data_IF_664136686687
#
_entry.id   IF_664136686687
#
_cell.length_a   1.000
_cell.length_b   1.000
_cell.length_c   1.000
_cell.angle_alpha   90.00
_cell.angle_beta   90.00
_cell.angle_gamma   90.00
#
_symmetry.space_group_name_H-M   'P 1'
#
loop_
_entity.id
_entity.type
_entity.pdbx_description
1 polymer ?
#
# COMPACT_ATOMS: atom_id res chain seq x y z
N UNK A 1 -10.31 7.34 -24.23
CA UNK A 1 -8.82 7.44 -23.26
C UNK A 1 -9.65 8.57 -22.17
N UNK A 2 -9.94 7.54 -21.07
CA UNK A 2 -9.98 8.56 -19.69
C UNK A 2 -8.48 9.47 -19.16
N UNK A 3 -9.00 10.76 -19.19
CA UNK A 3 -8.20 11.36 -18.90
C UNK A 3 -7.13 10.82 -17.26
N UNK A 4 -6.64 10.82 -17.05
CA UNK A 4 -6.27 10.59 -15.47
C UNK A 4 -6.65 11.85 -14.46
N UNK A 5 -7.27 11.44 -13.17
CA UNK A 5 -7.79 11.97 -12.62
C UNK A 5 -7.09 13.15 -11.93
N UNK A 6 -6.57 14.37 -11.43
CA UNK A 6 -5.53 15.42 -11.08
C UNK A 6 -5.32 15.05 -9.94
N UNK A 7 -5.88 14.07 -9.04
CA UNK A 7 -5.64 13.07 -7.38
C UNK A 7 -5.82 12.13 -7.45
N UNK A 8 -5.32 11.39 -6.40
CA UNK A 8 -5.58 9.98 -5.82
C UNK A 8 -7.20 9.96 -5.35
N UNK A 9 -7.57 10.64 -4.62
CA UNK A 9 -8.86 11.06 -4.16
C UNK A 9 -9.92 11.17 -5.34
N UNK A 10 -9.66 11.92 -6.45
CA UNK A 10 -10.87 11.95 -7.23
C UNK A 10 -10.77 10.80 -7.72
N UNK A 11 -9.83 9.95 -8.13
CA UNK A 11 -10.02 8.71 -8.58
C UNK A 11 -10.78 7.90 -7.83
N UNK A 12 -10.61 7.60 -6.50
CA UNK A 12 -11.32 6.86 -5.35
C UNK A 12 -13.03 7.57 -5.42
N UNK A 13 -12.71 8.70 -5.41
CA UNK A 13 -14.12 9.28 -5.56
C UNK A 13 -15.03 9.34 -7.19
N UNK A 14 -14.32 9.01 -8.32
CA UNK A 14 -14.83 9.00 -9.00
C UNK A 14 -15.52 7.48 -9.15
N UNK A 15 -14.83 6.78 -9.01
CA UNK A 15 -15.66 5.01 -8.74
C UNK A 15 -16.40 4.44 -7.36
N UNK A 16 -16.43 5.62 -6.59
CA UNK A 16 -17.33 5.06 -5.70
C UNK A 16 -16.02 4.43 -4.28
N UNK A 17 -14.75 4.44 -4.37
CA UNK A 17 -14.11 3.37 -3.48
C UNK A 17 -14.06 4.04 -2.08
N UNK A 18 -13.76 3.45 -0.92
CA UNK A 18 -13.35 3.86 0.09
C UNK A 18 -11.90 4.11 0.17
N UNK A 19 -11.95 4.71 0.24
CA UNK A 19 -10.35 6.10 0.78
C UNK A 19 -9.65 4.82 2.08
N UNK A 20 -8.44 4.80 1.72
CA UNK A 20 -7.42 4.21 2.91
C UNK A 20 -6.63 5.22 3.29
N UNK A 21 -7.29 5.47 5.03
CA UNK A 21 -6.11 6.79 5.36
C UNK A 21 -4.91 6.62 5.45
N UNK A 22 -4.24 7.52 5.04
CA UNK A 22 -2.58 7.58 5.33
C UNK A 22 -2.29 8.69 6.47
N UNK A 23 -1.09 8.46 6.54
CA UNK A 23 -0.63 9.60 8.26
C UNK A 23 -0.66 11.18 7.10
N UNK A 24 -1.30 11.78 8.04
CA UNK A 24 -1.90 13.20 7.34
C UNK A 24 -0.83 14.24 6.71
N UNK A 25 0.70 14.05 7.07
CA UNK A 25 1.86 14.79 6.23
C UNK A 25 1.63 14.04 4.61
N UNK A 26 2.09 13.13 5.01
CA UNK A 26 2.44 11.72 3.60
C UNK A 26 1.02 11.72 2.71
N UNK A 27 -0.24 12.35 3.30
CA UNK A 27 -1.53 12.51 2.31
C UNK A 27 -1.40 13.69 1.80
N UNK A 28 -0.85 14.91 2.78
CA UNK A 28 -1.06 16.08 2.09
C UNK A 28 0.27 16.44 1.15
N UNK A 29 1.24 15.57 1.17
CA UNK A 29 2.45 15.94 -0.18
C UNK A 29 2.11 14.74 -0.78
N UNK A 30 1.24 13.73 -0.89
CA UNK A 30 0.94 13.23 -2.51
C UNK A 30 0.87 14.24 -3.45
N UNK A 31 1.55 14.17 -4.88
CA UNK A 31 1.57 14.78 -5.82
C UNK A 31 1.36 13.55 -6.86
N UNK A 32 1.14 14.09 -8.34
CA UNK A 32 0.95 12.90 -9.33
C UNK A 32 2.11 12.61 -10.10
N UNK A 33 2.94 11.31 -10.39
CA UNK A 33 4.79 11.62 -10.93
C UNK A 33 4.24 11.02 -11.98
N UNK A 34 3.01 10.23 -12.39
CA UNK A 34 2.99 9.95 -14.05
C UNK A 34 1.55 9.83 -13.63
N UNK A 35 0.93 9.13 -15.07
CA UNK A 35 -0.43 9.41 -15.61
C UNK A 35 -0.75 8.38 -14.31
N UNK A 36 -2.32 8.15 -13.49
CA UNK A 36 -2.71 7.44 -12.30
C UNK A 36 -1.72 7.09 -11.33
N UNK A 37 -0.58 8.00 -10.98
CA UNK A 37 0.08 7.79 -10.26
C UNK A 37 0.34 8.73 -9.39
N UNK A 38 0.32 8.59 -8.06
CA UNK A 38 0.40 9.64 -6.95
C UNK A 38 1.69 8.88 -5.73
N UNK A 39 2.90 10.09 -5.59
CA UNK A 39 3.67 9.26 -4.18
C UNK A 39 4.12 10.79 -3.66
N UNK A 40 4.93 10.38 -2.57
CA UNK A 40 4.99 11.48 -2.10
C UNK A 40 6.69 11.39 -2.34
N UNK A 41 7.55 10.87 -3.04
CA UNK A 41 8.82 10.69 -3.39
C UNK A 41 9.08 10.45 -4.85
N UNK A 42 9.99 11.32 -5.39
CA UNK A 42 10.31 10.68 -6.69
C UNK A 42 11.72 11.29 -6.73
N UNK A 43 13.01 10.23 -7.65
CA UNK A 43 12.22 9.45 -8.75
C UNK A 43 11.66 7.72 -8.24
N UNK A 44 11.04 6.93 -8.76
CA UNK A 44 10.46 5.85 -8.12
C UNK A 44 11.21 4.70 -8.91
N UNK A 45 11.75 3.66 -8.23
CA UNK A 45 12.19 2.80 -8.02
C UNK A 45 11.73 1.77 -8.99
N UNK A 46 10.44 1.72 -9.33
CA UNK A 46 9.75 1.25 -10.13
C UNK A 46 8.62 1.57 -10.77
N UNK A 47 7.56 0.68 -11.32
CA UNK A 47 6.31 0.94 -11.81
C UNK A 47 5.39 0.21 -10.09
N UNK A 48 4.46 0.81 -9.77
CA UNK A 48 3.89 0.17 -8.60
C UNK A 48 3.13 -1.42 -8.85
N UNK A 49 3.20 -1.39 -9.68
CA UNK A 49 2.72 -3.18 -10.50
C UNK A 49 3.87 -4.48 -10.36
N UNK A 50 5.42 -3.68 -9.84
CA UNK A 50 6.61 -4.47 -9.71
C UNK A 50 6.36 -4.45 -7.86
N UNK A 51 5.62 -5.03 -7.33
CA UNK A 51 5.36 -5.19 -5.67
C UNK A 51 6.78 -5.66 -5.02
N UNK A 52 7.32 -6.43 -5.46
CA UNK A 52 8.74 -7.44 -5.38
C UNK A 52 10.11 -5.71 -4.86
N UNK A 53 10.23 -5.00 -6.02
CA UNK A 53 11.30 -4.20 -6.05
C UNK A 53 10.58 -3.04 -4.63
N UNK A 54 9.33 -2.74 -4.65
CA UNK A 54 9.26 -1.88 -3.44
C UNK A 54 9.15 -2.44 -1.86
N UNK A 55 9.01 -3.82 -2.14
CA UNK A 55 9.19 -4.61 -0.54
C UNK A 55 10.71 -4.73 -0.60
N UNK A 56 11.40 -5.24 -1.25
CA UNK A 56 13.11 -5.68 -1.08
C UNK A 56 13.63 -3.99 -0.61
N UNK A 57 13.12 -2.88 -1.62
CA UNK A 57 13.93 -1.40 -0.98
C UNK A 57 13.67 -1.59 0.63
N UNK A 58 12.44 -1.65 0.80
CA UNK A 58 12.00 -1.42 2.53
C UNK A 58 12.60 -2.18 3.13
N UNK A 59 13.11 -4.10 2.95
CA UNK A 59 14.08 -4.58 3.42
C UNK A 59 15.18 -4.34 3.64
N UNK A 60 15.80 -3.31 2.34
CA UNK A 60 17.27 -2.75 2.21
C UNK A 60 17.20 -1.59 2.99
N UNK A 61 16.59 -0.83 2.94
CA UNK A 61 16.67 0.70 3.76
C UNK A 61 15.11 0.67 4.58
N UNK A 62 14.79 0.46 5.57
CA UNK A 62 13.66 0.18 6.49
C UNK A 62 13.64 2.01 6.50
N UNK A 63 14.52 2.92 6.73
CA UNK A 63 14.50 4.51 7.51
C UNK A 63 13.61 5.44 6.74
N UNK A 64 13.35 5.22 5.28
CA UNK A 64 12.58 6.17 4.51
C UNK A 64 11.28 5.77 4.56
N UNK A 65 10.35 6.38 5.48
CA UNK A 65 8.94 7.15 5.10
C UNK A 65 8.38 7.61 3.46
N UNK A 66 7.31 7.23 2.84
CA UNK A 66 6.24 7.55 1.74
C UNK A 66 5.14 7.02 1.90
N UNK A 67 4.38 7.36 1.04
CA UNK A 67 3.20 6.93 0.55
C UNK A 67 3.22 6.93 -1.22
N UNK A 68 2.43 5.70 -1.92
CA UNK A 68 2.06 5.92 -2.82
C UNK A 68 0.83 5.42 -3.18
N UNK A 69 -0.26 6.37 -4.43
CA UNK A 69 -1.10 5.54 -4.30
C UNK A 69 -1.06 5.08 -6.38
N UNK A 70 -0.64 4.28 -6.68
CA UNK A 70 -1.06 3.91 -8.03
C UNK A 70 -2.56 3.01 -8.74
N UNK A 71 -2.94 3.12 -10.04
CA UNK A 71 -3.30 2.37 -11.06
C UNK A 71 -2.52 1.96 -11.81
N UNK A 72 -2.12 0.39 -11.98
CA UNK A 72 -0.60 0.67 -12.75
C UNK A 72 -1.66 -1.16 -13.10
N UNK A 73 -0.70 -1.61 -13.82
CA UNK A 73 -1.20 -2.79 -14.99
C UNK A 73 -0.17 -3.29 -15.82
N UNK A 74 -0.48 -4.68 -16.93
CA UNK A 74 -0.15 -5.02 -17.79
C UNK A 74 -1.41 -5.95 -18.66
N UNK A 75 -1.55 -4.96 -19.69
CA UNK A 75 -2.57 -5.93 -21.16
C UNK A 75 -3.89 -4.87 -20.66
N UNK A 76 -4.61 -5.78 -21.00
CA UNK A 76 -6.28 -5.81 -20.87
C UNK A 76 -6.47 -6.30 -19.37
N UNK A 77 -5.83 -7.45 -18.80
CA UNK A 77 -6.16 -8.09 -17.71
C UNK A 77 -5.78 -8.15 -16.39
N UNK A 78 -4.71 -7.33 -16.20
CA UNK A 78 -4.45 -7.50 -14.71
C UNK A 78 -3.69 -5.55 -14.72
N UNK A 79 -4.98 -5.31 -14.10
CA UNK A 79 -5.15 -3.83 -13.70
C UNK A 79 -5.07 -4.21 -11.97
N UNK A 80 -4.27 -3.76 -11.24
CA UNK A 80 -4.90 -3.02 -9.79
C UNK A 80 -4.21 -1.73 -8.91
N UNK A 81 -5.14 -1.56 -7.93
CA UNK A 81 -5.08 -0.38 -7.24
C UNK A 81 -3.49 -1.10 -6.52
N UNK A 82 -2.75 0.19 -6.15
CA UNK A 82 -1.56 -0.04 -5.24
C UNK A 82 -1.72 1.18 -4.13
N UNK A 83 -1.80 0.35 -3.40
CA UNK A 83 -1.73 1.50 -2.31
C UNK A 83 -0.27 1.01 -0.83
N UNK A 84 0.85 1.88 -1.24
CA UNK A 84 1.91 1.73 -0.36
C UNK A 84 2.36 2.81 0.66
N UNK A 85 2.13 2.24 2.35
CA UNK A 85 2.52 3.20 3.31
C UNK A 85 3.46 3.08 4.03
N UNK A 86 5.08 3.30 3.80
CA UNK A 86 6.09 3.09 4.50
C UNK A 86 5.78 4.05 5.84
N UNK A 87 6.13 3.96 7.27
CA UNK A 87 5.88 4.90 8.38
C UNK A 87 6.29 4.16 9.24
N UNK A 88 7.56 4.91 9.90
CA UNK A 88 8.15 4.29 10.79
C UNK A 88 8.18 3.18 11.42
N UNK A 89 7.81 2.66 12.20
CA UNK A 89 7.94 1.21 12.65
C UNK A 89 6.83 0.30 11.63
N UNK A 90 6.17 0.60 10.50
CA UNK A 90 5.28 -0.02 9.58
C UNK A 90 5.46 0.05 7.99
N UNK A 91 5.49 -1.04 7.11
CA UNK A 91 5.22 -0.77 5.66
C UNK A 91 4.22 -1.66 5.46
N UNK A 92 3.25 -0.87 4.76
CA UNK A 92 1.84 -1.42 4.87
C UNK A 92 2.15 -1.36 2.56
N UNK A 93 2.13 -2.43 2.26
CA UNK A 93 1.93 -2.57 0.71
C UNK A 93 0.39 -3.86 0.35
N UNK A 94 -0.45 -2.72 0.05
CA UNK A 94 -1.54 -3.12 -0.63
C UNK A 94 -1.92 -3.47 -2.12
N UNK A 95 -1.85 -4.41 -2.65
CA UNK A 95 -2.53 -4.79 -4.08
C UNK A 95 -3.57 -5.18 -4.40
N UNK A 96 -4.39 -4.24 -4.70
CA UNK A 96 -6.03 -5.07 -5.36
C UNK A 96 -6.89 -4.89 -6.26
N UNK A 97 -7.06 -5.45 -7.23
CA UNK A 97 -7.63 -5.94 -8.27
C UNK A 97 -8.43 -4.98 -8.73
N UNK A 98 -8.27 -3.94 -9.67
CA UNK A 98 -9.52 -3.29 -10.29
C UNK A 98 -9.14 -2.74 -11.96
N UNK A 99 -10.20 -2.77 -12.42
CA UNK A 99 -10.13 -2.43 -13.58
C UNK A 99 -9.86 -3.35 -14.75
N UNK A 100 -9.80 -4.79 -14.65
CA UNK A 100 -9.68 -5.75 -15.04
C UNK A 100 -10.92 -6.35 -16.03
N UNK A 101 -11.06 -6.93 -16.87
CA UNK A 101 -12.61 -7.26 -17.53
C UNK A 101 -13.16 -8.53 -16.64
N UNK A 102 -12.39 -9.19 -15.60
CA UNK A 102 -12.95 -9.92 -14.80
C UNK A 102 -13.95 -9.27 -13.90
N UNK A 103 -13.02 -8.44 -13.69
CA UNK A 103 -13.06 -7.25 -11.73
C UNK A 103 -14.11 -6.45 -11.70
N UNK A 104 -15.27 -6.86 -10.99
CA UNK A 104 -16.00 -5.63 -10.55
C UNK A 104 -15.57 -4.94 -9.51
N UNK A 105 -15.93 -3.79 -9.87
CA UNK A 105 -16.12 -2.31 -9.00
C UNK A 105 -16.22 -2.80 -7.12
N UNK A 106 -17.82 -3.51 -7.67
CA UNK A 106 -18.15 -3.77 -6.20
C UNK A 106 -17.05 -4.53 -5.40
N UNK A 107 -17.36 -5.46 -6.05
CA UNK A 107 -15.92 -6.49 -5.21
C UNK A 107 -14.89 -5.83 -5.14
N UNK A 108 -14.00 -4.83 -5.51
CA UNK A 108 -12.57 -4.31 -5.02
C UNK A 108 -13.35 -3.23 -4.11
N UNK A 109 -14.37 -2.27 -3.83
CA UNK A 109 -15.00 -1.69 -3.19
C UNK A 109 -15.14 -2.47 -1.62
N UNK A 110 -15.70 -4.13 -1.46
CA UNK A 110 -15.44 -4.40 -0.45
C UNK A 110 -14.18 -4.63 0.26
N UNK A 111 -13.36 -5.03 -0.62
CA UNK A 111 -12.14 -5.51 -0.17
C UNK A 111 -11.09 -4.32 -0.04
N UNK A 112 -11.32 -3.08 -0.30
CA UNK A 112 -10.78 -1.58 -0.15
C UNK A 112 -11.20 -1.20 1.67
N UNK A 113 -12.72 -1.66 1.50
CA UNK A 113 -13.79 -1.08 2.68
C UNK A 113 -13.27 -1.85 3.86
N UNK A 114 -12.67 -3.77 4.01
CA UNK A 114 -12.36 -4.27 4.89
C UNK A 114 -10.89 -3.57 5.21
N UNK A 115 -9.76 -3.33 4.02
CA UNK A 115 -8.38 -2.83 4.38
C UNK A 115 -8.49 -1.87 5.42
N UNK A 116 -9.27 -0.64 4.78
CA UNK A 116 -9.27 0.55 5.52
C UNK A 116 -9.96 0.57 6.77
N UNK A 117 -10.63 -0.34 7.41
CA UNK A 117 -10.84 -0.82 8.73
C UNK A 117 -10.06 -1.88 9.50
N UNK A 118 -9.08 -2.60 8.31
CA UNK A 118 -8.04 -3.36 9.34
C UNK A 118 -6.57 -2.55 9.32
N UNK A 119 -6.46 -1.80 8.28
CA UNK A 119 -5.34 -0.95 8.34
C UNK A 119 -5.06 0.62 8.71
N UNK A 120 -6.15 1.20 8.71
CA UNK A 120 -6.41 2.26 9.24
C UNK A 120 -5.72 2.48 10.74
N UNK A 121 -6.11 1.87 11.47
CA UNK A 121 -5.67 1.23 12.75
C UNK A 121 -4.37 1.27 12.98
N UNK A 122 -3.69 0.16 12.28
CA UNK A 122 -2.26 0.09 12.35
C UNK A 122 -1.49 1.65 11.65
N UNK A 123 -1.92 2.19 10.50
CA UNK A 123 -1.12 3.29 10.04
C UNK A 123 -1.24 4.50 11.31
N UNK A 124 -2.33 5.09 11.56
CA UNK A 124 -2.35 5.15 12.75
C UNK A 124 -1.34 5.17 14.28
N UNK A 125 -1.30 4.28 14.67
CA UNK A 125 -0.34 3.60 15.46
C UNK A 125 0.98 3.73 14.83
N UNK A 126 1.48 3.22 13.85
CA UNK A 126 2.48 3.72 13.07
C UNK A 126 3.39 5.28 13.09
N UNK A 127 1.84 5.70 12.43
CA UNK A 127 2.48 7.38 12.69
C UNK A 127 2.30 7.34 14.34
N UNK A 128 2.20 7.45 15.46
CA UNK A 128 2.76 7.59 16.72
C UNK A 128 3.67 7.18 17.44
N UNK A 129 3.98 5.73 16.65
CA UNK A 129 5.11 5.36 17.08
C UNK A 129 6.86 6.41 17.25
N UNK A 130 7.93 6.11 17.89
CA UNK A 130 8.89 7.12 17.61
C UNK A 130 9.29 5.74 17.03
N UNK A 131 10.01 6.47 15.69
CA UNK A 131 10.92 4.80 14.56
C UNK A 131 11.55 4.35 15.41
N UNK A 132 11.85 2.81 14.59
CA UNK A 132 13.18 2.34 15.60
C UNK A 132 13.35 1.57 13.78
N UNK A 133 14.70 0.32 14.58
CA UNK A 133 15.61 -0.23 13.29
C UNK A 133 14.53 -1.32 13.03
N UNK A 134 13.70 -1.81 13.39
CA UNK A 134 12.99 -2.90 13.30
C UNK A 134 11.76 -2.23 12.40
N UNK A 135 11.44 -2.74 11.65
CA UNK A 135 9.94 -2.29 10.94
C UNK A 135 9.44 -3.65 10.35
N UNK A 136 7.91 -3.89 10.50
CA UNK A 136 7.01 -4.87 10.22
C UNK A 136 6.55 -4.39 8.70
N UNK A 137 6.93 -5.48 7.86
CA UNK A 137 6.43 -5.33 6.51
C UNK A 137 5.30 -6.47 6.49
N UNK A 138 4.15 -5.62 6.11
CA UNK A 138 2.81 -5.98 5.58
C UNK A 138 2.46 -6.13 4.34
N UNK A 139 2.29 -7.12 3.16
CA UNK A 139 1.84 -7.29 2.06
C UNK A 139 0.48 -7.80 2.11
N UNK A 140 -0.53 -7.41 1.67
CA UNK A 140 -1.97 -7.29 1.25
C UNK A 140 -1.96 -7.66 -0.30
N UNK A 141 -1.85 -8.71 -0.97
CA UNK A 141 -2.50 -8.68 -2.48
C UNK A 141 -3.52 -9.42 -2.96
N UNK A 142 -4.41 -9.28 -3.62
CA UNK A 142 -5.04 -10.20 -4.29
C UNK A 142 -4.88 -10.74 -5.01
N UNK A 143 -3.40 -10.70 -5.69
CA UNK A 143 -2.91 -11.48 -6.80
C UNK A 143 -1.61 -12.07 -6.78
N UNK A 144 -0.98 -11.93 -4.97
CA UNK A 144 -0.17 -12.65 -5.00
C UNK A 144 -0.03 -13.17 -3.01
N UNK A 145 -1.17 -13.02 -2.56
CA UNK A 145 -1.27 -13.65 -1.22
C UNK A 145 -1.34 -12.32 -0.12
N UNK A 146 -1.33 -13.15 1.34
CA UNK A 146 -0.95 -12.17 2.34
C UNK A 146 0.30 -12.65 3.19
N UNK A 147 1.02 -11.62 3.26
CA UNK A 147 2.32 -12.57 3.92
C UNK A 147 2.75 -11.02 4.84
N UNK A 148 3.90 -11.15 5.37
CA UNK A 148 4.43 -10.85 6.32
C UNK A 148 6.13 -10.94 7.15
N UNK A 149 6.49 -9.73 7.26
CA UNK A 149 7.94 -10.20 8.14
C UNK A 149 8.46 -8.65 8.79
N UNK A 150 9.36 -9.34 9.86
CA UNK A 150 10.09 -7.91 10.44
C UNK A 150 10.93 -7.55 9.78
N UNK A 151 11.85 -6.66 9.67
CA UNK A 151 13.11 -6.19 8.80
C UNK A 151 14.10 -6.48 9.58
N UNK A 152 14.50 -7.84 10.97
CA UNK A 152 15.15 -7.96 11.61
C UNK A 152 16.32 -8.98 10.63
N UNK A 153 17.42 -8.99 11.08
CA UNK A 153 18.51 -10.24 10.61
C UNK A 153 17.69 -11.43 10.58
N UNK A 154 17.38 -12.19 9.87
CA UNK A 154 17.03 -13.74 9.73
C UNK A 154 15.64 -13.32 10.08
N UNK A 155 14.47 -12.73 10.17
CA UNK A 155 13.41 -13.27 10.10
C UNK A 155 12.73 -13.87 8.61
N UNK A 156 12.17 -14.81 8.37
CA UNK A 156 11.30 -15.22 7.89
C UNK A 156 9.66 -14.61 7.13
N UNK A 157 9.57 -14.59 5.89
CA UNK A 157 8.32 -14.91 5.60
C UNK A 157 7.59 -14.96 6.41
N UNK A 158 5.99 -14.35 6.56
CA UNK A 158 5.28 -15.27 7.58
C UNK A 158 3.86 -15.48 6.22
N UNK A 159 3.43 -16.41 5.89
CA UNK A 159 1.67 -16.21 5.49
C UNK A 159 0.63 -16.94 6.12
N UNK A 160 0.88 -17.73 7.48
CA UNK A 160 0.05 -17.96 7.83
C UNK A 160 -0.47 -16.82 9.19
N UNK A 161 -1.72 -17.19 10.10
CA UNK A 161 -2.11 -16.47 11.10
C UNK A 161 -2.76 -14.93 10.85
N UNK A 162 -3.16 -14.24 11.92
CA UNK A 162 -3.83 -12.91 11.07
C UNK A 162 -2.24 -11.89 11.32
N UNK A 163 -2.37 -11.19 9.96
CA UNK A 163 -1.46 -10.51 9.52
C UNK A 163 -1.36 -9.33 10.60
N UNK A 164 -2.91 -8.74 10.91
CA UNK A 164 -3.06 -7.56 11.07
C UNK A 164 -3.03 -7.89 12.83
N UNK A 165 -3.59 -8.41 13.01
CA UNK A 165 -2.91 -9.31 14.90
C UNK A 165 -1.19 -8.66 15.02
N UNK A 166 -0.90 -9.46 14.58
CA UNK A 166 0.94 -9.60 14.35
C UNK A 166 1.97 -8.31 13.91
N UNK A 167 1.31 -7.31 12.54
CA UNK A 167 1.52 -5.91 12.39
C UNK A 167 1.10 -5.23 14.05
N UNK A 168 0.12 -5.43 14.71
CA UNK A 168 -0.46 -4.25 15.84
C UNK A 168 0.58 -4.81 16.41
N UNK A 169 0.86 -5.86 17.10
CA UNK A 169 1.89 -6.56 18.42
C UNK A 169 3.51 -6.08 17.92
N UNK A 170 3.55 -5.64 16.77
CA UNK A 170 4.99 -5.17 16.40
C UNK A 170 5.27 -3.10 16.82
N UNK A 171 3.58 -2.93 16.64
CA UNK A 171 3.62 -1.19 16.59
C UNK A 171 4.15 -0.78 18.03
N UNK A 172 4.50 -1.70 19.47
CA UNK A 172 4.29 -1.49 20.65
C UNK A 172 5.44 -0.23 21.20
#
# INVERSE_FOLDING_TARGET
>A
MTEAPPTAQALFQQHDLPWIPLPGDLERSLRAVSPFVWSTREPLPATPYDLDVWVEEVLDDPAQDYALIGHAGHGVNSWALHIYCARGPLALFLQVGFGGAYQREADTRKVLGFLAERCGPLLTRADACAGGPVRVVLVVSGLSGVRWRLTEPGAAWQEEGDPYAAAAAALR
#
